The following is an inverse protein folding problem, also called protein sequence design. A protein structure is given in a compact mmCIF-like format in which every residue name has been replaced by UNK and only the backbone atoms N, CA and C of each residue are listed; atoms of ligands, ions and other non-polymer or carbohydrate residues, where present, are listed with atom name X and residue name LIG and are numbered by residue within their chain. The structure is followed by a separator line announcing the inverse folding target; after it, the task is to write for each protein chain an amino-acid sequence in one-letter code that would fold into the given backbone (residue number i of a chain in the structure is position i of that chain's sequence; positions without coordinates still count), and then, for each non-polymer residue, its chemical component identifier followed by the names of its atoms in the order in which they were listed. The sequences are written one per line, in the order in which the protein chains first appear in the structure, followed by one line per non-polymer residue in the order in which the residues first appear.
data_IF_594774058171
#
_entry.id   IF_594774058171
#
_cell.length_a   1.000
_cell.length_b   1.000
_cell.length_c   1.000
_cell.angle_alpha   90.00
_cell.angle_beta   90.00
_cell.angle_gamma   90.00
#
_symmetry.space_group_name_H-M   'P 1'
#
loop_
_entity.id
_entity.type
_entity.pdbx_description
1 polymer ?
#
# COMPACT_ATOMS: atom_id res chain seq x y z
N UNK A 1 -59.96 -49.21 14.96
CA UNK A 1 -60.40 -47.82 13.57
C UNK A 1 -59.77 -46.83 14.86
N UNK A 2 -60.43 -46.62 15.52
CA UNK A 2 -60.02 -45.04 16.30
C UNK A 2 -58.91 -45.05 16.74
N UNK A 3 -57.90 -45.98 17.71
CA UNK A 3 -56.33 -45.69 17.39
C UNK A 3 -55.50 -45.21 16.67
N UNK A 4 -55.96 -46.02 14.80
CA UNK A 4 -55.00 -45.29 13.84
C UNK A 4 -55.77 -44.09 13.52
N UNK A 5 -56.89 -43.97 13.45
CA UNK A 5 -57.41 -42.25 12.93
C UNK A 5 -56.44 -40.88 14.17
N UNK A 6 -56.39 -41.33 15.57
CA UNK A 6 -55.35 -40.62 16.53
C UNK A 6 -54.30 -40.82 15.97
N UNK A 7 -53.37 -41.55 15.66
CA UNK A 7 -51.85 -41.62 15.24
C UNK A 7 -51.89 -40.65 14.05
N UNK A 8 -52.48 -41.41 12.92
CA UNK A 8 -52.34 -40.14 11.91
C UNK A 8 -52.79 -38.75 12.20
N UNK A 9 -53.54 -38.71 12.93
CA UNK A 9 -54.22 -37.23 12.60
C UNK A 9 -52.71 -36.45 13.87
N UNK A 10 -52.08 -37.35 14.69
CA UNK A 10 -50.85 -36.38 15.45
C UNK A 10 -49.30 -36.52 14.53
N UNK A 11 -49.35 -37.34 13.84
CA UNK A 11 -48.78 -37.71 12.47
C UNK A 11 -48.65 -35.99 11.61
N UNK A 12 -50.24 -36.24 11.01
CA UNK A 12 -50.22 -34.89 10.36
C UNK A 12 -49.96 -33.85 11.18
N UNK A 13 -50.50 -33.50 12.33
CA UNK A 13 -50.24 -32.09 13.12
C UNK A 13 -48.60 -31.97 13.65
N UNK A 14 -47.73 -33.34 13.95
CA UNK A 14 -46.19 -33.03 13.71
C UNK A 14 -45.89 -32.62 12.34
N UNK A 15 -46.32 -33.08 11.03
CA UNK A 15 -45.46 -32.56 9.96
C UNK A 15 -46.13 -31.35 9.64
N UNK A 16 -47.36 -30.59 9.95
CA UNK A 16 -48.15 -28.94 10.06
C UNK A 16 -46.99 -28.81 10.65
N UNK A 17 -46.50 -28.98 11.98
CA UNK A 17 -45.97 -27.75 12.59
C UNK A 17 -44.49 -28.03 12.34
N UNK A 18 -43.80 -29.28 11.93
CA UNK A 18 -42.31 -28.85 10.92
C UNK A 18 -42.58 -27.60 9.56
N UNK A 19 -43.93 -27.97 8.97
CA UNK A 19 -43.61 -27.03 8.09
C UNK A 19 -43.98 -25.69 8.50
N UNK A 20 -44.93 -25.55 8.97
CA UNK A 20 -45.02 -24.11 9.67
C UNK A 20 -43.43 -23.32 10.94
N UNK A 21 -42.62 -24.45 11.42
CA UNK A 21 -41.47 -24.40 11.88
C UNK A 21 -40.58 -23.73 10.59
N UNK A 22 -40.62 -24.54 9.67
CA UNK A 22 -39.97 -24.20 8.26
C UNK A 22 -40.29 -22.78 7.90
N UNK A 23 -41.06 -22.68 7.73
CA UNK A 23 -41.78 -21.49 7.02
C UNK A 23 -41.57 -19.75 7.84
N UNK A 24 -41.32 -20.20 9.36
CA UNK A 24 -40.80 -19.61 9.90
C UNK A 24 -39.57 -18.94 10.16
N UNK A 25 -38.80 -20.41 9.62
CA UNK A 25 -37.69 -19.67 9.80
C UNK A 25 -36.96 -19.21 8.61
N UNK A 26 -37.84 -19.60 6.99
CA UNK A 26 -37.70 -18.90 6.19
C UNK A 26 -37.89 -17.45 5.95
N UNK A 27 -39.41 -17.00 6.68
CA UNK A 27 -39.33 -15.58 6.86
C UNK A 27 -37.94 -14.72 7.60
N UNK A 28 -37.88 -15.69 9.08
CA UNK A 28 -36.11 -14.89 9.82
C UNK A 28 -35.31 -14.56 8.90
N UNK A 29 -35.24 -15.75 7.48
CA UNK A 29 -33.76 -15.62 6.61
C UNK A 29 -34.07 -14.36 5.68
N UNK A 30 -35.27 -14.48 5.08
CA UNK A 30 -35.53 -13.20 4.46
C UNK A 30 -35.79 -11.56 4.93
N UNK A 31 -36.40 -11.53 6.17
CA UNK A 31 -36.15 -10.38 7.05
C UNK A 31 -34.48 -10.24 7.33
N UNK A 32 -33.57 -10.94 8.04
CA UNK A 32 -32.30 -10.91 8.28
C UNK A 32 -31.73 -10.45 6.69
N UNK A 33 -32.03 -10.90 5.58
CA UNK A 33 -31.17 -10.71 4.48
C UNK A 33 -31.51 -9.42 4.17
N UNK A 34 -33.04 -9.05 4.57
CA UNK A 34 -33.60 -7.45 3.84
C UNK A 34 -32.73 -6.25 4.78
N UNK A 35 -32.94 -6.65 5.80
CA UNK A 35 -32.20 -6.06 7.20
C UNK A 35 -30.78 -5.97 6.45
N UNK A 36 -29.58 -7.10 6.24
CA UNK A 36 -28.29 -6.83 5.65
C UNK A 36 -28.36 -5.94 4.05
N UNK A 37 -28.82 -6.14 3.68
CA UNK A 37 -28.84 -5.68 2.51
C UNK A 37 -29.48 -4.05 2.35
N UNK A 38 -30.51 -3.90 2.81
CA UNK A 38 -31.03 -2.23 2.34
C UNK A 38 -31.10 -1.65 3.77
N UNK A 39 -30.58 -1.79 4.86
CA UNK A 39 -30.85 -1.06 5.78
C UNK A 39 -29.54 -0.22 6.04
N UNK A 40 -29.99 0.67 6.61
CA UNK A 40 -29.47 2.82 6.33
C UNK A 40 -28.50 2.42 7.31
N UNK A 41 -28.54 1.76 8.73
CA UNK A 41 -27.95 1.68 9.94
C UNK A 41 -26.30 1.92 9.47
N UNK A 42 -25.52 2.83 10.09
CA UNK A 42 -24.45 2.87 9.66
C UNK A 42 -23.59 1.95 10.11
N UNK A 43 -23.27 1.13 11.13
CA UNK A 43 -22.40 -0.24 11.02
C UNK A 43 -22.58 -0.99 9.82
N UNK A 44 -23.96 -1.17 9.23
CA UNK A 44 -24.12 -2.29 8.46
C UNK A 44 -24.17 -1.52 7.19
N UNK A 45 -24.21 -0.67 6.48
CA UNK A 45 -23.95 0.08 5.63
C UNK A 45 -22.27 0.31 5.22
N UNK A 46 -21.30 0.59 6.43
CA UNK A 46 -20.00 0.01 6.25
C UNK A 46 -19.51 -1.24 6.11
N UNK A 47 -19.93 -1.59 6.58
CA UNK A 47 -19.69 -3.37 6.51
C UNK A 47 -19.97 -4.12 5.13
N UNK A 48 -21.69 -3.72 4.68
CA UNK A 48 -22.36 -4.18 3.37
C UNK A 48 -21.24 -3.67 2.35
N UNK A 49 -21.00 -2.25 2.46
CA UNK A 49 -20.49 -1.77 0.91
C UNK A 49 -19.27 -2.45 1.08
N UNK A 50 -18.69 -2.04 2.32
CA UNK A 50 -16.96 -2.52 2.21
C UNK A 50 -16.84 -4.16 1.54
N UNK A 51 -17.44 -4.91 1.84
CA UNK A 51 -17.83 -5.85 1.03
C UNK A 51 -17.76 -5.87 -0.23
N UNK A 52 -18.77 -4.79 -0.45
CA UNK A 52 -19.91 -4.79 -2.05
C UNK A 52 -18.42 -4.38 -3.05
N UNK A 53 -17.14 -3.12 -2.44
CA UNK A 53 -16.49 -2.64 -2.95
C UNK A 53 -15.38 -3.73 -3.22
N UNK A 54 -14.77 -4.59 -2.18
CA UNK A 54 -14.02 -5.65 -2.17
C UNK A 54 -14.34 -6.96 -3.18
N UNK A 55 -15.17 -7.13 -3.54
CA UNK A 55 -15.72 -7.95 -3.98
C UNK A 55 -16.00 -7.32 -5.49
N UNK A 56 -16.45 -5.90 -5.87
CA UNK A 56 -16.36 -5.54 -7.37
C UNK A 56 -15.13 -5.20 -7.88
N UNK A 57 -14.07 -5.11 -6.65
CA UNK A 57 -13.35 -4.66 -7.50
C UNK A 57 -11.79 -5.80 -7.56
N UNK A 58 -12.06 -6.84 -7.37
CA UNK A 58 -11.98 -8.34 -7.83
C UNK A 58 -12.32 -8.86 -8.94
N UNK A 59 -11.94 -9.14 -10.12
CA UNK A 59 -12.17 -9.83 -11.12
C UNK A 59 -12.98 -11.15 -11.25
N UNK A 60 -12.48 -11.82 -10.19
CA UNK A 60 -12.61 -13.27 -9.87
C UNK A 60 -13.53 -13.74 -8.68
N UNK A 61 -13.85 -12.86 -7.96
CA UNK A 61 -14.92 -12.69 -7.23
C UNK A 61 -16.06 -12.03 -7.05
N UNK A 62 -16.00 -11.16 -7.80
CA UNK A 62 -17.32 -10.35 -8.29
C UNK A 62 -18.87 -10.55 -8.34
N UNK A 63 -18.47 -12.07 -8.42
CA UNK A 63 -20.29 -12.97 -8.69
C UNK A 63 -20.33 -13.50 -6.90
N UNK A 64 -19.60 -13.21 -6.22
CA UNK A 64 -19.84 -13.41 -4.62
C UNK A 64 -21.52 -11.96 -4.70
N UNK A 65 -20.75 -10.60 -4.95
CA UNK A 65 -21.66 -9.65 -4.58
C UNK A 65 -23.08 -9.90 -5.81
N UNK A 66 -23.03 -9.99 -7.05
CA UNK A 66 -23.41 -10.18 -7.69
C UNK A 66 -24.43 -11.30 -7.86
N UNK A 67 -24.55 -12.27 -7.23
CA UNK A 67 -25.16 -13.47 -6.95
C UNK A 67 -26.56 -13.05 -6.21
N UNK A 68 -26.05 -12.41 -5.17
CA UNK A 68 -26.96 -11.82 -3.98
C UNK A 68 -27.40 -10.72 -3.35
N UNK A 69 -26.64 -9.71 -3.80
CA UNK A 69 -26.83 -8.12 -3.75
C UNK A 69 -27.73 -7.77 -4.98
N UNK A 70 -28.86 -7.53 -4.86
CA UNK A 70 -29.93 -6.66 -6.04
C UNK A 70 -28.90 -5.23 -6.65
N UNK A 71 -28.69 -5.04 -8.45
CA UNK A 71 -28.25 -4.75 -8.89
C UNK A 71 -27.90 -2.85 -8.27
N UNK A 72 -29.02 -2.56 -7.88
CA UNK A 72 -29.60 -1.19 -8.08
C UNK A 72 -28.53 -0.52 -6.39
N UNK A 73 -28.18 -1.83 -5.38
CA UNK A 73 -27.42 -1.40 -4.00
C UNK A 73 -26.12 -1.49 -4.63
N UNK A 74 -25.59 -2.23 -5.47
CA UNK A 74 -23.74 -2.23 -6.59
C UNK A 74 -24.03 -0.96 -6.68
N UNK A 75 -25.28 -0.57 -7.68
CA UNK A 75 -24.55 0.69 -8.44
C UNK A 75 -24.26 1.88 -7.60
N UNK A 76 -25.51 1.83 -6.52
CA UNK A 76 -25.03 3.02 -6.01
C UNK A 76 -24.16 3.79 -4.77
N UNK A 77 -23.37 2.05 -4.66
CA UNK A 77 -21.71 1.75 -3.91
C UNK A 77 -21.10 2.40 -4.52
N UNK A 78 -21.02 1.58 -6.07
CA UNK A 78 -19.63 2.12 -7.14
C UNK A 78 -19.91 3.37 -7.50
N UNK A 79 -21.13 4.19 -7.61
CA UNK A 79 -20.92 5.52 -8.12
C UNK A 79 -20.63 6.35 -7.00
N UNK A 80 -20.82 5.76 -5.64
CA UNK A 80 -19.72 6.87 -4.61
C UNK A 80 -19.19 7.25 -4.99
N UNK A 81 -18.21 5.87 -5.53
CA UNK A 81 -16.40 5.53 -5.47
C UNK A 81 -16.27 6.55 -6.80
N UNK A 82 -17.37 6.67 -8.21
CA UNK A 82 -17.15 7.42 -8.90
C UNK A 82 -17.15 8.69 -8.72
N UNK A 83 -17.60 9.34 -8.28
CA UNK A 83 -18.02 10.39 -7.47
C UNK A 83 -16.40 11.01 -7.18
N UNK A 84 -16.22 10.11 -6.02
CA UNK A 84 -14.96 10.87 -5.58
C UNK A 84 -13.84 10.84 -6.25
N UNK A 85 -13.92 9.72 -7.24
CA UNK A 85 -12.50 9.89 -8.43
C UNK A 85 -12.63 11.60 -9.30
N UNK A 86 -13.79 11.54 -9.80
CA UNK A 86 -13.79 12.87 -10.33
C UNK A 86 -13.75 14.04 -9.14
N UNK A 87 -13.90 14.16 -8.55
CA UNK A 87 -13.61 15.07 -7.77
C UNK A 87 -11.83 15.35 -7.31
N UNK A 88 -11.38 14.43 -7.47
CA UNK A 88 -9.87 14.52 -7.77
C UNK A 88 -9.30 14.50 -8.95
N UNK A 89 -10.12 14.68 -10.30
CA UNK A 89 -9.45 14.55 -11.42
C UNK A 89 -9.00 15.97 -11.89
N UNK A 90 -9.08 17.13 -10.65
CA UNK A 90 -8.62 18.32 -10.55
C UNK A 90 -7.45 19.04 -9.59
N UNK A 91 -7.06 17.28 -8.67
CA UNK A 91 -5.77 17.95 -7.67
C UNK A 91 -4.39 17.62 -9.15
N UNK A 92 -3.29 19.15 -8.55
CA UNK A 92 -2.24 19.17 -8.87
C UNK A 92 -1.49 19.58 -7.46
N UNK A 93 -0.66 18.64 -7.21
CA UNK A 93 0.58 19.06 -6.20
C UNK A 93 1.39 20.29 -6.92
N UNK A 94 2.10 20.84 -5.47
CA UNK A 94 2.68 21.56 -5.86
C UNK A 94 3.92 21.55 -4.15
N UNK A 95 5.23 21.71 -4.91
CA UNK A 95 6.12 22.14 -3.64
C UNK A 95 6.63 23.69 -4.02
N UNK A 96 6.45 24.52 -2.49
CA UNK A 96 6.99 25.94 -2.55
C UNK A 96 8.53 25.56 -3.34
N UNK A 97 8.94 26.51 -4.03
CA UNK A 97 10.44 26.58 -4.28
C UNK A 97 10.84 27.27 -2.60
N UNK A 98 11.27 26.52 -1.90
CA UNK A 98 12.62 27.38 -0.98
C UNK A 98 13.59 27.65 -1.81
N UNK A 99 13.33 28.68 -2.84
CA UNK A 99 14.55 29.55 -3.39
C UNK A 99 15.95 29.25 -2.51
N UNK A 100 16.91 28.67 -2.65
CA UNK A 100 18.24 28.57 -1.60
C UNK A 100 18.74 29.84 -1.76
N UNK A 101 17.85 30.84 -1.41
CA UNK A 101 18.08 32.54 -0.93
C UNK A 101 17.93 32.44 0.50
N UNK A 102 18.64 31.67 1.67
CA UNK A 102 18.98 32.03 2.97
C UNK A 102 19.76 30.79 3.32
N UNK A 103 21.20 31.07 3.27
CA UNK A 103 22.24 30.49 4.16
C UNK A 103 22.12 31.31 5.07
N UNK A 104 21.61 31.30 6.50
CA UNK A 104 22.02 31.63 7.51
C UNK A 104 23.63 31.70 7.65
N UNK A 105 24.19 32.62 7.92
CA UNK A 105 25.80 33.10 8.42
C UNK A 105 26.24 31.91 9.43
N UNK A 106 27.42 31.60 9.40
CA UNK A 106 28.25 31.06 10.06
C UNK A 106 27.43 30.09 11.27
N UNK A 107 28.02 29.34 12.05
CA UNK A 107 27.69 28.60 12.88
C UNK A 107 28.06 28.77 14.21
N UNK A 108 27.55 29.60 15.15
CA UNK A 108 28.30 29.95 16.47
C UNK A 108 28.54 28.70 17.42
N UNK A 109 29.85 28.40 17.15
CA UNK A 109 30.07 26.86 18.24
C UNK A 109 29.80 27.03 19.60
N UNK A 110 28.74 26.16 19.95
CA UNK A 110 28.49 26.07 21.12
C UNK A 110 29.36 25.43 21.93
N UNK A 111 30.00 25.75 23.00
CA UNK A 111 31.32 25.48 24.32
C UNK A 111 29.92 24.06 24.61
N UNK A 112 31.22 23.12 24.82
CA UNK A 112 30.95 22.10 25.48
C UNK A 112 30.91 21.03 26.69
N UNK A 113 29.55 20.79 27.44
CA UNK A 113 29.80 20.04 28.73
C UNK A 113 30.41 18.30 27.63
N UNK A 114 31.54 17.97 28.39
CA UNK A 114 31.89 16.67 28.00
C UNK A 114 31.33 15.36 28.32
N UNK A 115 30.26 14.90 26.96
CA UNK A 115 29.61 13.95 26.53
C UNK A 115 28.41 14.03 25.39
N UNK A 116 29.61 14.51 24.48
CA UNK A 116 29.35 14.36 22.62
C UNK A 116 29.02 13.20 22.35
N UNK A 117 28.22 12.52 21.62
CA UNK A 117 27.85 11.25 20.81
C UNK A 117 29.02 11.38 19.87
N UNK A 118 29.68 10.29 19.42
CA UNK A 118 30.50 10.70 18.28
C UNK A 118 29.73 11.36 16.76
N UNK A 119 30.76 11.36 15.82
CA UNK A 119 30.12 12.65 14.65
C UNK A 119 28.95 11.66 13.97
N UNK A 120 29.58 10.74 13.71
CA UNK A 120 29.07 9.20 13.02
C UNK A 120 27.56 9.07 14.01
N UNK A 121 27.55 8.56 15.25
CA UNK A 121 26.27 8.17 15.88
C UNK A 121 24.49 9.37 15.72
N UNK A 122 25.32 10.93 15.67
CA UNK A 122 24.52 11.74 15.67
C UNK A 122 24.21 11.88 14.20
N UNK A 123 25.12 11.84 13.42
CA UNK A 123 24.47 11.95 11.79
C UNK A 123 23.67 10.29 11.35
N UNK A 124 23.75 9.25 12.29
CA UNK A 124 23.08 8.19 12.00
C UNK A 124 21.68 8.51 12.47
N UNK A 125 21.43 9.62 13.55
CA UNK A 125 19.96 9.12 14.02
C UNK A 125 19.25 10.62 13.44
N UNK A 126 20.01 11.22 12.74
CA UNK A 126 19.93 12.39 12.20
C UNK A 126 19.48 12.03 11.02
N UNK A 127 20.23 11.00 10.07
CA UNK A 127 19.52 10.36 9.23
C UNK A 127 18.07 9.57 9.46
N UNK A 128 18.29 8.34 10.20
CA UNK A 128 17.27 7.81 10.33
C UNK A 128 16.60 8.33 11.72
N UNK A 129 15.58 9.47 11.54
CA UNK A 129 15.19 10.52 12.83
C UNK A 129 13.64 9.70 12.81
N UNK A 130 13.20 8.68 12.26
CA UNK A 130 12.30 7.80 12.32
C UNK A 130 12.19 6.41 13.54
N UNK A 131 14.01 6.16 13.66
CA UNK A 131 14.21 5.29 14.86
C UNK A 131 14.56 5.52 15.83
N UNK A 132 13.73 4.34 16.99
CA UNK A 132 13.73 5.05 18.48
C UNK A 132 15.18 4.75 18.82
N UNK A 133 15.72 5.49 18.96
CA UNK A 133 16.97 5.78 19.69
C UNK A 133 17.57 4.07 20.73
N UNK A 134 16.48 4.47 21.60
CA UNK A 134 16.80 3.79 22.85
C UNK A 134 16.73 2.22 22.55
N UNK A 135 15.89 1.80 21.80
CA UNK A 135 15.70 0.33 21.22
C UNK A 135 16.45 -0.15 20.25
N UNK A 136 17.80 0.94 19.58
CA UNK A 136 18.11 0.43 18.65
C UNK A 136 19.59 0.21 19.51
N UNK A 137 20.04 1.55 20.65
CA UNK A 137 20.86 1.15 21.23
C UNK A 137 20.53 0.00 22.13
N UNK A 138 19.68 -0.57 22.78
CA UNK A 138 19.44 -1.95 23.31
C UNK A 138 19.61 -3.17 22.29
N UNK A 139 19.36 -2.83 20.98
CA UNK A 139 19.62 -3.61 20.23
C UNK A 139 21.13 -4.29 20.09
N UNK A 140 21.73 -3.61 19.99
CA UNK A 140 23.12 -2.65 19.68
C UNK A 140 23.96 -3.31 21.04
N UNK A 141 23.39 -3.39 22.30
CA UNK A 141 24.26 -3.85 23.49
C UNK A 141 23.91 -5.54 23.21
N UNK A 142 22.80 -5.97 22.93
CA UNK A 142 22.68 -7.32 22.12
C UNK A 142 23.47 -7.90 21.10
N UNK A 143 23.53 -6.93 20.37
CA UNK A 143 24.66 -7.45 19.32
C UNK A 143 25.56 -6.27 18.90
N UNK A 144 26.75 -6.94 19.05
CA UNK A 144 27.56 -5.53 19.13
C UNK A 144 28.56 -5.28 18.12
N UNK A 145 28.02 -6.14 16.98
CA UNK A 145 28.72 -6.84 15.65
C UNK A 145 28.20 -5.65 14.91
N UNK A 146 26.63 -4.81 15.06
CA UNK A 146 26.04 -4.15 14.27
C UNK A 146 26.81 -2.62 14.34
N UNK A 147 28.02 -2.67 15.01
CA UNK A 147 29.04 -1.20 15.17
C UNK A 147 30.35 -1.27 14.72
N UNK A 148 30.69 -2.37 14.52
CA UNK A 148 32.42 -3.08 14.18
C UNK A 148 32.72 -2.18 13.12
N UNK A 149 31.91 -1.48 12.32
CA UNK A 149 32.51 -0.87 11.00
C UNK A 149 31.45 0.27 10.72
N UNK A 150 31.28 0.91 12.16
CA UNK A 150 30.75 2.07 12.23
C UNK A 150 29.42 2.23 12.25
N UNK A 151 28.93 3.44 12.61
CA UNK A 151 27.31 3.93 12.28
C UNK A 151 26.99 4.09 10.59
N UNK A 152 27.49 4.92 9.95
CA UNK A 152 27.58 5.15 8.59
C UNK A 152 27.46 3.59 7.69
N UNK A 153 27.98 2.81 8.10
CA UNK A 153 28.00 1.25 7.44
C UNK A 153 26.81 0.13 8.16
N UNK A 154 26.29 0.44 9.32
CA UNK A 154 25.29 -0.50 9.69
C UNK A 154 24.36 -0.49 8.43
N UNK A 155 23.77 -2.30 9.30
CA UNK A 155 23.24 -2.77 7.87
C UNK A 155 23.20 -4.19 9.17
N UNK A 156 22.01 -4.33 8.97
CA UNK A 156 20.47 -5.36 9.84
C UNK A 156 19.53 -5.53 8.64
N UNK A 157 19.39 -7.15 8.84
CA UNK A 157 18.68 -7.65 7.67
C UNK A 157 17.74 -8.42 8.39
N UNK A 158 16.25 -8.51 9.22
CA UNK A 158 15.63 -9.20 9.36
C UNK A 158 13.89 -8.90 8.93
N UNK A 159 14.21 -8.98 7.71
CA UNK A 159 13.12 -8.40 6.90
C UNK A 159 12.31 -9.73 6.21
N UNK A 160 13.28 -10.77 5.95
CA UNK A 160 12.84 -12.32 5.31
C UNK A 160 11.39 -12.53 6.01
N UNK A 161 10.83 -13.35 4.92
CA UNK A 161 9.10 -13.80 5.73
C UNK A 161 9.54 -14.94 7.19
N UNK A 162 11.25 -15.46 6.58
CA UNK A 162 11.34 -16.55 7.55
C UNK A 162 11.79 -16.05 8.91
N UNK A 163 12.40 -14.73 9.20
CA UNK A 163 12.91 -14.09 10.10
C UNK A 163 11.94 -13.71 11.42
N UNK A 164 11.95 -13.42 12.56
CA UNK A 164 11.68 -13.72 13.38
C UNK A 164 11.01 -11.54 14.19
N UNK A 165 11.77 -10.95 13.14
CA UNK A 165 12.31 -9.34 13.66
C UNK A 165 13.11 -9.06 14.42
N UNK A 166 12.99 -7.96 14.69
CA UNK A 166 13.69 -7.26 15.79
C UNK A 166 12.89 -6.56 16.83
N UNK A 167 14.13 -6.10 18.02
CA UNK A 167 13.54 -5.44 19.17
C UNK A 167 13.03 -4.02 18.97
N UNK A 168 13.88 -3.81 18.11
CA UNK A 168 13.78 -2.36 17.21
C UNK A 168 12.54 -2.12 17.41
N UNK A 169 12.33 -0.52 17.22
CA UNK A 169 10.81 0.18 16.97
C UNK A 169 11.79 1.72 16.50
N UNK A 170 10.62 2.43 15.69
CA UNK A 170 10.62 3.39 15.36
C UNK A 170 10.02 4.27 16.54
N UNK A 171 9.94 5.31 16.25
CA UNK A 171 8.62 6.35 17.22
C UNK A 171 7.50 6.37 17.12
N UNK A 172 7.19 5.86 15.79
CA UNK A 172 6.05 5.70 16.18
C UNK A 172 5.55 4.36 16.26
N UNK A 173 5.89 3.30 17.08
CA UNK A 173 6.08 2.18 17.65
C UNK A 173 6.13 1.06 16.68
N UNK A 174 6.11 1.13 15.33
CA UNK A 174 6.24 0.09 14.22
C UNK A 174 7.64 -0.78 14.47
N UNK A 175 7.55 -1.75 14.20
CA UNK A 175 8.60 -3.35 14.35
C UNK A 175 9.83 -2.39 13.24
N UNK A 176 10.85 -2.04 13.46
CA UNK A 176 12.10 -2.18 12.69
C UNK A 176 12.91 -3.37 11.67
N UNK A 177 12.39 -3.62 10.74
CA UNK A 177 13.00 -5.20 10.20
C UNK A 177 14.19 -4.61 9.73
N UNK A 178 14.72 -4.28 9.21
CA UNK A 178 16.04 -3.50 8.06
C UNK A 178 16.77 -2.20 8.39
N UNK A 179 17.89 -2.31 8.58
CA UNK A 179 18.79 -0.68 8.26
C UNK A 179 19.71 -0.84 7.29
N UNK A 180 19.89 -0.26 6.28
CA UNK A 180 21.07 -0.51 5.77
C UNK A 180 21.17 1.41 5.55
N UNK A 181 22.63 1.43 6.07
CA UNK A 181 22.65 2.71 6.18
C UNK A 181 23.38 3.21 5.00
N UNK A 182 24.44 2.60 4.60
CA UNK A 182 24.93 2.15 3.24
C UNK A 182 23.88 3.56 1.99
N UNK A 183 22.71 2.37 1.76
CA UNK A 183 22.11 2.98 1.06
C UNK A 183 20.32 3.77 1.28
N UNK A 184 20.78 4.35 2.64
CA UNK A 184 19.86 5.06 3.64
C UNK A 184 18.50 4.61 3.38
N UNK A 185 18.50 2.89 3.60
CA UNK A 185 16.92 2.36 3.66
C UNK A 185 16.77 1.90 5.16
N UNK A 186 15.38 2.21 5.59
CA UNK A 186 14.91 1.89 6.97
C UNK A 186 13.71 0.99 6.48
N UNK A 187 13.59 -0.09 6.99
CA UNK A 187 12.57 -1.39 6.79
C UNK A 187 11.31 -1.48 7.74
N UNK A 188 9.82 -0.87 7.81
CA UNK A 188 9.58 -1.36 9.28
C UNK A 188 8.27 -2.24 8.55
N UNK A 189 7.92 -2.77 9.68
CA UNK A 189 6.69 -3.73 9.85
C UNK A 189 5.60 -2.92 10.46
N UNK A 190 4.47 -2.53 9.57
CA UNK A 190 3.19 -1.87 9.82
C UNK A 190 2.25 -3.02 10.05
N UNK A 191 1.78 -3.13 11.51
CA UNK A 191 0.27 -3.70 11.70
C UNK A 191 -1.01 -3.06 11.84
N UNK A 192 -2.06 -3.29 11.62
CA UNK A 192 -3.41 -3.27 12.65
C UNK A 192 -4.69 -4.09 12.23
N UNK A 193 -5.64 -3.46 12.53
CA UNK A 193 -7.08 -4.47 12.71
C UNK A 193 -7.30 -5.30 11.09
N UNK A 194 -6.58 -6.74 11.07
CA UNK A 194 -6.24 -7.59 9.77
C UNK A 194 -5.70 -7.59 9.21
N UNK A 195 -4.67 -6.18 9.11
CA UNK A 195 -3.87 -6.29 8.16
C UNK A 195 -2.33 -6.33 8.32
N UNK A 196 -1.33 -6.65 7.84
CA UNK A 196 -0.24 -6.96 7.70
C UNK A 196 0.88 -6.03 6.58
N UNK A 197 1.86 -5.42 6.98
CA UNK A 197 2.66 -4.85 5.63
C UNK A 197 4.12 -4.61 6.10
N UNK A 198 4.32 -4.03 5.31
CA UNK A 198 5.96 -3.20 4.93
C UNK A 198 6.29 -1.53 4.79
N UNK A 199 6.50 -0.93 5.12
CA UNK A 199 6.96 0.63 4.99
C UNK A 199 8.62 0.62 4.94
N UNK A 200 8.80 1.53 3.77
CA UNK A 200 10.22 1.08 3.36
C UNK A 200 10.34 2.47 3.41
N UNK A 201 11.70 3.03 3.72
CA UNK A 201 11.81 4.88 4.40
C UNK A 201 13.21 4.68 3.34
N UNK A 202 13.46 5.39 2.24
CA UNK A 202 14.21 6.06 1.44
C UNK A 202 14.42 6.91 1.85
N UNK A 203 15.81 7.05 2.25
CA UNK A 203 16.44 8.90 2.29
C UNK A 203 16.65 9.71 1.12
N UNK A 204 17.53 9.02 0.20
CA UNK A 204 18.09 9.88 -0.69
C UNK A 204 16.61 9.54 -2.21
N UNK A 205 15.92 10.32 -2.37
CA UNK A 205 14.81 10.64 -3.31
C UNK A 205 15.89 10.36 -4.66
N UNK A 206 16.81 10.72 -5.40
CA UNK A 206 17.44 10.48 -6.04
C UNK A 206 17.98 9.01 -6.37
N UNK A 207 17.51 8.23 -5.82
CA UNK A 207 17.93 6.87 -6.17
C UNK A 207 16.87 6.01 -6.37
N UNK A 208 15.58 6.70 -6.54
CA UNK A 208 13.90 6.00 -6.87
C UNK A 208 13.83 6.24 -8.13
N UNK A 209 13.58 5.14 -8.89
CA UNK A 209 13.53 5.27 -10.00
C UNK A 209 12.54 4.60 -10.74
N UNK A 210 11.66 4.62 -12.00
CA UNK A 210 11.02 3.65 -12.29
C UNK A 210 11.73 2.13 -13.39
N UNK A 211 11.45 1.28 -12.75
CA UNK A 211 12.29 0.45 -13.94
C UNK A 211 11.16 -0.31 -14.54
N UNK A 212 11.50 -0.61 -15.35
CA UNK A 212 10.75 -1.36 -16.87
C UNK A 212 11.08 -2.65 -16.98
N UNK A 213 9.98 -3.84 -17.57
CA UNK A 213 10.08 -4.82 -17.70
C UNK A 213 10.65 -5.09 -18.80
N UNK A 214 11.83 -5.81 -18.65
CA UNK A 214 12.69 -6.21 -20.17
C UNK A 214 11.90 -6.10 -21.85
N UNK A 215 10.69 -7.14 -21.31
CA UNK A 215 9.70 -7.58 -22.39
C UNK A 215 8.59 -6.90 -22.53
N UNK A 216 8.65 -4.85 -22.02
CA UNK A 216 7.37 -4.28 -21.75
C UNK A 216 6.64 -4.43 -23.79
N UNK A 217 5.08 -4.10 -23.48
CA UNK A 217 4.66 -4.26 -24.78
C UNK A 217 4.37 -5.63 -25.29
N UNK A 218 5.13 -6.73 -24.65
CA UNK A 218 4.74 -8.34 -24.83
C UNK A 218 3.87 -8.98 -23.52
N UNK A 219 5.33 -8.78 -22.39
CA UNK A 219 4.63 -9.54 -21.17
C UNK A 219 5.85 -9.07 -20.26
N UNK A 220 5.32 -8.81 -18.96
CA UNK A 220 5.51 -8.33 -17.76
C UNK A 220 6.25 -9.38 -17.16
N UNK A 221 7.24 -8.74 -16.13
CA UNK A 221 7.78 -9.86 -15.15
C UNK A 221 7.55 -9.48 -13.99
N UNK A 222 8.07 -10.23 -13.20
CA UNK A 222 7.36 -10.19 -11.93
C UNK A 222 8.45 -9.00 -11.07
N UNK A 223 8.77 -8.47 -10.21
CA UNK A 223 8.79 -7.43 -9.09
C UNK A 223 10.49 -7.92 -9.34
N UNK A 224 10.46 -9.21 -8.50
CA UNK A 224 12.01 -9.32 -8.35
C UNK A 224 12.78 -9.92 -9.43
N UNK A 225 12.12 -10.06 -10.79
CA UNK A 225 12.86 -10.28 -12.31
C UNK A 225 13.39 -8.77 -12.47
N UNK A 226 12.66 -7.30 -12.19
CA UNK A 226 12.89 -6.45 -12.70
C UNK A 226 13.90 -5.67 -11.47
N UNK A 227 13.85 -6.30 -10.01
CA UNK A 227 14.87 -6.00 -9.27
C UNK A 227 15.86 -6.57 -9.92
N UNK A 228 16.13 -7.64 -9.94
CA UNK A 228 17.39 -8.69 -10.68
C UNK A 228 18.03 -8.22 -11.85
N UNK A 229 17.04 -7.48 -12.58
CA UNK A 229 17.57 -6.59 -14.19
C UNK A 229 18.39 -5.23 -13.57
N UNK A 230 17.98 -5.07 -12.65
CA UNK A 230 18.59 -3.44 -12.55
C UNK A 230 19.54 -3.79 -10.71
N UNK A 231 20.08 -4.38 -10.87
CA UNK A 231 20.25 -4.77 -9.73
C UNK A 231 19.92 -4.01 -8.50
N UNK A 232 18.69 -3.70 -8.41
CA UNK A 232 17.99 -2.72 -7.06
C UNK A 232 18.32 -3.03 -6.04
N UNK A 233 18.83 -2.81 -5.01
CA UNK A 233 18.52 -2.68 -3.65
C UNK A 233 17.13 -3.15 -3.16
N UNK A 234 15.86 -2.35 -3.66
CA UNK A 234 14.67 -2.27 -3.13
C UNK A 234 13.67 -2.47 -4.51
N UNK A 235 12.52 -3.16 -4.09
CA UNK A 235 11.46 -2.59 -5.36
C UNK A 235 9.81 -2.80 -4.77
N UNK A 236 9.33 -2.55 -5.43
CA UNK A 236 7.77 -2.63 -5.18
C UNK A 236 6.91 -2.61 -6.97
N UNK A 237 6.47 -3.12 -6.62
CA UNK A 237 5.58 -3.05 -8.37
C UNK A 237 4.73 -1.09 -7.82
N UNK A 238 4.48 -1.10 -9.71
CA UNK A 238 4.64 0.42 -9.56
C UNK A 238 2.56 0.73 -10.87
N UNK A 239 3.25 0.71 -11.96
CA UNK A 239 2.22 0.88 -13.05
C UNK A 239 0.54 0.11 -13.34
N UNK A 240 -0.72 0.05 -13.01
CA UNK A 240 -1.77 -0.67 -13.55
C UNK A 240 -1.44 -1.23 -15.15
N UNK A 241 -1.94 -2.11 -15.16
CA UNK A 241 -1.91 -2.59 -16.61
C UNK A 241 -3.30 -3.45 -16.88
N UNK A 242 -3.24 -3.56 -18.62
CA UNK A 242 -4.21 -3.79 -19.12
C UNK A 242 -4.57 -5.64 -19.00
N UNK A 243 -5.46 -6.31 -17.81
CA UNK A 243 -6.06 -7.30 -17.80
C UNK A 243 -7.11 -8.02 -18.06
N UNK A 244 -7.33 -8.21 -19.28
CA UNK A 244 -8.69 -8.21 -19.99
C UNK A 244 -8.74 -10.10 -19.12
N UNK A 245 -10.46 -10.00 -18.32
CA UNK A 245 -10.88 -10.83 -17.71
C UNK A 245 -9.50 -11.61 -16.78
N UNK A 246 -8.71 -10.93 -16.20
CA UNK A 246 -7.76 -11.08 -15.33
C UNK A 246 -6.93 -12.36 -15.95
N UNK A 247 -6.37 -12.29 -17.09
CA UNK A 247 -5.40 -13.05 -18.24
C UNK A 247 -4.56 -12.36 -18.11
N UNK A 248 -4.06 -10.88 -18.21
CA UNK A 248 -3.29 -10.00 -18.28
C UNK A 248 -1.89 -10.75 -18.15
N UNK A 249 -1.12 -10.32 -19.76
CA UNK A 249 0.23 -10.86 -19.59
C UNK A 249 1.14 -9.79 -18.68
N UNK A 250 0.64 -8.63 -17.95
CA UNK A 250 1.09 -7.61 -17.42
C UNK A 250 2.14 -6.57 -18.19
N UNK A 251 2.46 -6.85 -19.59
CA UNK A 251 2.84 -6.08 -20.56
C UNK A 251 3.02 -4.63 -21.20
N UNK A 252 1.25 -4.34 -20.94
CA UNK A 252 0.63 -3.65 -22.06
C UNK A 252 0.59 -2.58 -20.42
N UNK A 253 0.96 -0.94 -20.39
CA UNK A 253 0.97 -0.61 -19.41
C UNK A 253 -0.88 0.32 -19.71
N UNK A 254 -1.09 0.75 -18.15
CA UNK A 254 -2.35 1.42 -18.21
C UNK A 254 -2.19 2.50 -17.83
N UNK A 255 -1.74 4.00 -18.55
CA UNK A 255 -1.55 5.18 -18.21
C UNK A 255 -0.26 6.23 -18.82
N UNK A 256 0.28 6.47 -17.62
CA UNK A 256 1.16 7.35 -17.97
C UNK A 256 2.49 6.41 -17.88
N UNK A 257 3.57 6.42 -18.68
CA UNK A 257 5.05 5.88 -18.04
C UNK A 257 5.98 6.78 -18.71
N UNK A 258 6.59 6.88 -18.04
CA UNK A 258 8.09 8.23 -17.75
C UNK A 258 9.61 7.04 -17.49
N UNK A 259 10.15 6.73 -17.87
CA UNK A 259 11.92 6.11 -17.31
C UNK A 259 12.59 6.98 -17.17
N UNK A 260 13.69 7.52 -16.70
CA UNK A 260 15.23 8.16 -17.13
C UNK A 260 14.74 8.84 -17.95
N UNK A 261 13.66 9.67 -17.79
CA UNK A 261 13.05 11.24 -18.61
C UNK A 261 12.69 10.92 -20.32
N UNK A 262 12.53 9.21 -20.50
CA UNK A 262 11.93 8.55 -21.61
C UNK A 262 10.88 8.40 -21.55
N UNK A 263 9.53 8.79 -22.07
CA UNK A 263 7.99 8.56 -22.33
C UNK A 263 8.33 7.27 -23.28
N UNK A 264 7.37 6.28 -22.64
CA UNK A 264 7.46 4.82 -23.24
C UNK A 264 5.69 4.50 -23.17
N UNK A 265 4.59 5.29 -22.12
CA UNK A 265 3.48 5.20 -22.55
C UNK A 265 2.86 6.37 -22.06
N UNK A 266 2.08 6.79 -23.20
CA UNK A 266 0.99 8.24 -22.94
C UNK A 266 -0.13 7.87 -21.83
N UNK A 267 -0.10 9.46 -21.30
CA UNK A 267 -1.48 9.16 -20.12
C UNK A 267 -2.95 8.91 -20.67
N UNK A 268 -3.44 8.35 -19.77
CA UNK A 268 -5.00 8.19 -19.63
C UNK A 268 -5.63 9.42 -19.41
N UNK A 269 -6.48 9.63 -20.04
CA UNK A 269 -7.58 11.11 -19.42
C UNK A 269 -8.72 10.39 -18.31
N UNK A 270 -9.05 11.70 -18.13
CA UNK A 270 -10.46 11.21 -17.11
C UNK A 270 -9.84 10.99 -15.88
N UNK A 271 -9.99 10.22 -14.60
CA UNK A 271 -9.73 10.30 -13.13
C UNK A 271 -8.30 10.26 -12.94
N UNK A 272 -7.39 9.70 -13.62
CA UNK A 272 -6.39 8.65 -13.36
C UNK A 272 -5.26 10.27 -13.19
N UNK A 273 -4.75 10.51 -12.01
CA UNK A 273 -3.55 11.29 -11.76
C UNK A 273 -1.96 10.38 -12.13
N UNK A 274 -0.97 11.57 -12.80
CA UNK A 274 0.34 11.65 -12.70
C UNK A 274 0.70 11.57 -10.97
N UNK A 275 2.01 10.38 -11.08
CA UNK A 275 2.89 10.26 -10.11
C UNK A 275 3.91 9.95 -10.18
N UNK A 276 5.10 10.90 -9.93
CA UNK A 276 6.06 11.21 -10.57
C UNK A 276 7.27 11.82 -9.85
N UNK A 277 8.65 11.30 -9.92
CA UNK A 277 9.34 12.66 -9.88
C UNK A 277 9.86 13.18 -10.43
N UNK A 278 10.26 14.86 -10.40
CA UNK A 278 10.90 15.42 -11.32
C UNK A 278 12.34 15.56 -11.17
N UNK A 279 12.95 16.36 -12.11
CA UNK A 279 14.21 16.75 -11.62
C UNK A 279 14.71 17.08 -10.45
N UNK A 280 14.11 17.50 -9.91
CA UNK A 280 14.70 17.85 -8.83
C UNK A 280 14.52 16.81 -7.53
N UNK A 281 13.95 15.77 -7.91
CA UNK A 281 13.53 14.30 -7.13
C UNK A 281 12.43 14.75 -6.42
N UNK A 282 11.68 15.97 -6.47
CA UNK A 282 9.73 15.95 -6.12
C UNK A 282 8.88 15.58 -6.88
N UNK A 283 8.54 14.94 -6.04
CA UNK A 283 7.34 13.23 -5.60
C UNK A 283 5.44 14.37 -6.23
N UNK A 284 5.60 14.63 -7.40
CA UNK A 284 4.07 15.15 -7.90
C UNK A 284 3.02 14.44 -8.23
N UNK A 285 1.79 15.09 -8.00
CA UNK A 285 0.58 13.96 -7.83
C UNK A 285 -0.16 14.78 -8.51
N UNK A 286 -0.63 14.42 -10.10
CA UNK A 286 -1.82 15.39 -10.69
C UNK A 286 -2.18 15.12 -12.18
N UNK A 287 -3.37 15.79 -12.56
CA UNK A 287 -3.66 15.47 -13.67
C UNK A 287 -3.48 15.61 -15.43
N UNK A 288 -2.22 17.31 -14.76
CA UNK A 288 -1.57 17.14 -15.87
C UNK A 288 0.35 17.07 -16.31
N UNK A 289 0.74 16.81 -17.49
CA UNK A 289 2.05 16.73 -17.40
C UNK A 289 2.62 18.49 -17.73
N UNK A 290 1.88 19.09 -18.41
CA UNK A 290 2.25 20.67 -18.77
C UNK A 290 3.51 21.42 -17.53
N UNK A 291 3.15 21.04 -16.56
CA UNK A 291 3.36 21.53 -15.27
C UNK A 291 5.20 21.33 -14.78
N UNK A 292 5.12 19.73 -14.82
CA UNK A 292 6.16 19.14 -14.41
C UNK A 292 7.06 18.52 -15.34
N UNK A 293 8.16 18.61 -15.09
CA UNK A 293 9.17 17.92 -15.93
C UNK A 293 9.96 16.62 -15.52
N UNK A 294 8.84 15.20 -15.67
CA UNK A 294 9.01 13.95 -14.69
C UNK A 294 10.35 13.31 -15.55
N UNK A 295 11.19 13.12 -14.70
CA UNK A 295 12.19 12.56 -14.82
C UNK A 295 11.57 10.62 -14.72
N UNK A 296 10.84 10.55 -13.72
CA UNK A 296 10.52 8.98 -14.01
C UNK A 296 8.90 9.22 -13.23
N UNK A 297 7.67 8.79 -13.79
CA UNK A 297 6.58 8.98 -13.80
C UNK A 297 5.67 7.76 -13.99
N UNK A 298 4.87 7.20 -13.33
CA UNK A 298 3.70 6.10 -13.51
C UNK A 298 2.16 7.02 -13.30
N UNK A 299 0.97 6.12 -13.68
CA UNK A 299 -0.19 7.03 -13.71
C UNK A 299 -1.21 5.83 -12.24
N UNK A 300 -2.10 6.28 -12.07
CA UNK A 300 -3.01 5.74 -10.68
C UNK A 300 -4.02 6.62 -9.77
N UNK A 301 -5.00 5.33 -9.69
CA UNK A 301 -5.67 6.03 -8.25
C UNK A 301 -5.96 5.38 -7.09
N UNK A 302 -6.43 5.79 -5.84
CA UNK A 302 -6.85 7.42 -5.57
C UNK A 302 -5.25 7.98 -5.23
N UNK A 303 -5.61 9.78 -4.61
CA UNK A 303 -4.61 10.44 -4.41
C UNK A 303 -4.46 9.97 -3.18
N UNK A 304 -3.93 10.37 -2.25
CA UNK A 304 -4.12 9.56 -0.60
C UNK A 304 -3.47 11.36 0.20
N UNK A 305 -2.55 11.46 -0.04
CA UNK A 305 -2.21 13.00 0.46
C UNK A 305 -1.74 13.97 -0.79
N UNK A 306 -2.15 15.31 -0.63
CA UNK A 306 -1.58 16.24 -1.34
C UNK A 306 -1.44 17.54 -0.81
N UNK A 307 0.21 17.81 -1.07
CA UNK A 307 0.12 19.50 -0.29
C UNK A 307 -0.08 19.28 1.19
N UNK A 308 0.37 17.77 1.99
CA UNK A 308 0.44 18.25 3.76
C UNK A 308 -1.46 17.73 3.72
N UNK A 309 -2.04 17.41 3.09
CA UNK A 309 -3.54 17.21 3.23
C UNK A 309 -4.13 15.90 2.66
N UNK A 310 -4.21 15.40 3.93
CA UNK A 310 -5.28 14.30 3.79
C UNK A 310 -6.41 14.15 3.01
N UNK A 311 -6.12 14.12 1.74
CA UNK A 311 -7.47 14.30 0.56
C UNK A 311 -8.74 13.22 0.70
N UNK A 312 -8.51 12.21 1.24
CA UNK A 312 -9.28 11.02 1.38
C UNK A 312 -10.26 10.83 2.76
N UNK A 313 -9.46 11.12 3.84
CA UNK A 313 -10.15 11.52 5.49
C UNK A 313 -10.95 12.47 5.92
N UNK A 314 -10.82 13.93 5.27
CA UNK A 314 -11.63 14.47 4.83
C UNK A 314 -13.47 14.49 5.05
N UNK A 315 -13.22 13.12 3.80
CA UNK A 315 -14.68 12.91 3.31
C UNK A 315 -15.77 12.08 4.18
N UNK A 316 -15.58 12.10 5.89
CA UNK A 316 -16.56 11.24 6.67
C UNK A 316 -17.35 10.26 5.90
N UNK A 317 -16.08 9.47 5.85
CA UNK A 317 -17.09 8.36 4.42
C UNK A 317 -17.93 7.42 5.47
N UNK A 318 -19.15 7.24 5.10
CA UNK A 318 -20.05 6.07 5.94
C UNK A 318 -19.47 4.58 5.88
N UNK A 319 -18.03 4.61 4.78
CA UNK A 319 -17.64 2.94 4.37
C UNK A 319 -16.21 2.98 4.94
N UNK A 320 -15.94 4.07 5.13
CA UNK A 320 -13.89 4.18 5.30
C UNK A 320 -12.86 3.54 4.44
N UNK A 321 -13.36 3.20 3.41
CA UNK A 321 -12.53 2.54 1.98
C UNK A 321 -12.67 3.06 1.03
N UNK A 322 -13.42 4.23 0.66
CA UNK A 322 -13.55 5.44 -0.46
C UNK A 322 -14.11 4.67 -1.79
N UNK A 323 -14.45 3.11 -1.74
CA UNK A 323 -15.33 2.43 -3.12
C UNK A 323 -13.90 1.37 -3.20
N UNK A 324 -12.71 1.07 -2.22
CA UNK A 324 -11.97 0.09 -2.99
C UNK A 324 -11.83 -0.48 -1.96
N UNK A 325 -12.43 -0.87 -1.24
CA UNK A 325 -12.80 -1.72 -0.25
C UNK A 325 -11.42 -2.75 0.11
N UNK A 326 -11.36 -3.40 1.21
CA UNK A 326 -10.11 -4.26 1.70
C UNK A 326 -9.55 -4.88 0.49
N UNK A 327 -8.23 -4.68 0.34
CA UNK A 327 -7.17 -5.59 -0.90
C UNK A 327 -5.85 -5.36 -0.04
N UNK A 328 -4.96 -6.12 -0.36
CA UNK A 328 -3.75 -5.83 -0.84
C UNK A 328 -3.36 -4.12 -1.30
N UNK A 329 -2.22 -3.55 -0.92
CA UNK A 329 -2.20 -2.21 -1.49
C UNK A 329 -0.57 -1.68 -1.73
N UNK A 330 -0.53 -1.53 -2.56
CA UNK A 330 0.75 -0.58 -2.27
C UNK A 330 1.05 1.27 -2.84
N UNK A 331 1.45 1.79 -2.30
CA UNK A 331 1.44 3.21 -2.01
C UNK A 331 2.69 3.63 -2.26
N UNK A 332 3.05 4.74 -2.78
CA UNK A 332 4.38 5.69 -2.92
C UNK A 332 4.30 7.10 -2.34
N UNK A 333 4.76 7.53 -1.60
CA UNK A 333 4.82 9.17 -0.67
C UNK A 333 6.31 9.40 -0.57
N UNK A 334 6.01 10.99 -0.57
CA UNK A 334 7.46 11.71 -0.18
C UNK A 334 7.05 12.45 0.82
N UNK A 335 8.02 12.65 2.10
CA UNK A 335 8.21 14.06 3.46
C UNK A 335 8.65 15.37 2.88
N UNK A 336 8.34 16.06 3.63
CA UNK A 336 8.90 17.56 3.14
C UNK A 336 10.34 17.66 2.52
N UNK A 337 11.09 16.98 3.61
CA UNK A 337 12.87 16.68 3.61
C UNK A 337 13.22 16.26 2.40
N UNK A 338 12.19 15.29 1.74
CA UNK A 338 12.80 14.11 0.44
C UNK A 338 12.47 12.73 0.65
N UNK A 339 12.17 12.52 1.89
CA UNK A 339 12.75 11.10 1.88
C UNK A 339 10.91 10.58 1.05
N UNK A 340 11.17 9.16 0.53
CA UNK A 340 10.75 8.68 -0.09
C UNK A 340 10.15 7.56 0.97
N UNK A 341 8.78 7.33 0.67
CA UNK A 341 7.83 6.40 1.82
C UNK A 341 7.13 5.49 0.46
N UNK A 342 7.99 3.77 0.89
CA UNK A 342 7.19 3.23 0.09
C UNK A 342 6.44 1.78 0.70
N UNK A 343 4.87 2.05 0.73
CA UNK A 343 4.48 0.74 1.39
C UNK A 343 3.82 -0.36 0.43
N UNK A 344 3.63 -1.66 1.24
CA UNK A 344 2.99 -2.62 0.58
C UNK A 344 2.65 -3.07 1.88
N UNK A 345 1.32 -3.46 1.65
CA UNK A 345 0.34 -4.39 2.53
C UNK A 345 -0.28 -5.38 1.84
N UNK A 346 -0.05 -6.69 3.01
CA UNK A 346 -0.40 -8.08 2.07
C UNK A 346 -2.00 -8.28 2.28
N UNK A 347 -2.33 -9.55 1.83
CA UNK A 347 -4.49 -9.45 1.63
C UNK A 347 -4.55 -10.48 1.11
N UNK A 348 -6.02 -10.79 1.04
CA UNK A 348 -6.73 -11.51 0.34
C UNK A 348 -6.08 -13.16 1.38
N UNK A 349 -5.62 -13.16 2.50
CA UNK A 349 -5.25 -14.06 3.28
C UNK A 349 -5.66 -14.35 4.73
N UNK A 350 -6.59 -15.15 4.99
CA UNK A 350 -7.42 -15.29 6.15
C UNK A 350 -6.73 -15.84 6.74
N UNK A 351 -6.57 -14.89 8.09
CA UNK A 351 -5.54 -15.32 9.49
C UNK A 351 -4.04 -14.66 9.85
N UNK A 352 -3.76 -14.19 8.34
CA UNK A 352 -2.96 -13.16 8.52
C UNK A 352 -2.77 -11.66 7.87
N UNK A 353 -3.21 -11.40 6.73
CA UNK A 353 -3.93 -10.29 6.43
C UNK A 353 -4.78 -10.25 5.52
N UNK A 354 -5.74 -9.53 5.81
CA UNK A 354 -7.15 -9.41 4.64
C UNK A 354 -7.07 -8.66 3.55
N UNK A 355 -6.09 -7.80 4.45
CA UNK A 355 -5.68 -6.41 3.64
C UNK A 355 -6.25 -5.50 3.89
N UNK A 356 -6.00 -3.83 3.59
CA UNK A 356 -6.54 -2.77 4.42
C UNK A 356 -7.16 -1.65 3.08
N UNK A 357 -7.82 -0.33 3.94
CA UNK A 357 -8.56 0.03 2.80
C UNK A 357 -7.29 1.34 2.45
N UNK A 358 -7.86 2.08 1.40
CA UNK A 358 -6.66 3.30 1.25
C UNK A 358 -6.94 4.73 2.11
N UNK A 359 -8.02 4.54 3.50
CA UNK A 359 -8.00 5.48 4.24
C UNK A 359 -7.18 4.90 5.29
N UNK A 360 -6.54 3.84 5.58
CA UNK A 360 -6.04 3.31 6.57
C UNK A 360 -4.23 3.47 5.60
N UNK A 361 -4.45 3.54 4.42
CA UNK A 361 -2.69 3.73 3.70
C UNK A 361 -2.95 5.13 4.04
N UNK A 362 -3.72 6.08 3.67
CA UNK A 362 -2.89 7.61 3.97
C UNK A 362 -3.18 7.63 5.49
N UNK A 363 -3.38 7.31 6.56
CA UNK A 363 -3.35 6.96 7.92
C UNK A 363 -1.82 6.86 8.18
N UNK A 364 -1.29 6.05 7.49
CA UNK A 364 0.21 5.68 7.68
C UNK A 364 1.14 6.09 7.49
N UNK A 365 0.74 6.78 6.22
CA UNK A 365 1.40 8.03 4.83
C UNK A 365 1.73 9.38 5.74
N UNK A 366 0.46 9.93 6.50
CA UNK A 366 0.03 10.56 7.26
C UNK A 366 1.54 10.55 8.54
N UNK A 367 1.39 9.27 9.16
CA UNK A 367 1.65 9.27 10.56
C UNK A 367 3.29 9.05 10.12
N UNK A 368 3.60 8.99 8.94
CA UNK A 368 5.10 8.97 8.57
C UNK A 368 5.46 10.43 7.59
N UNK A 369 4.54 11.08 8.18
CA UNK A 369 5.04 12.95 7.25
C UNK A 369 4.87 12.45 6.17
N UNK A 370 4.07 11.85 5.22
CA UNK A 370 3.74 12.26 3.71
C UNK A 370 3.13 13.75 3.66
N UNK A 371 4.00 14.06 2.87
CA UNK A 371 3.17 15.52 2.32
C UNK A 371 2.61 15.13 0.97
N UNK A 372 3.11 14.13 0.28
CA UNK A 372 2.85 14.04 -0.66
C UNK A 372 2.25 12.16 -0.95
N UNK A 373 1.21 11.81 -1.11
CA UNK A 373 1.05 10.44 -1.50
C UNK A 373 0.41 9.96 -2.25
N UNK A 374 0.30 8.73 -2.92
CA UNK A 374 -1.41 8.40 -4.11
C UNK A 374 -0.53 6.76 -3.67
N UNK A 375 -1.90 6.16 -4.11
CA UNK A 375 -1.94 4.57 -4.42
C UNK A 375 -1.04 4.29 -6.16
N UNK A 376 -0.37 3.32 -5.73
CA UNK A 376 -0.35 2.22 -6.80
C UNK A 376 -1.00 0.99 -7.31
N UNK A 377 -0.49 0.67 -8.68
CA UNK A 377 -1.21 -1.14 -8.55
C UNK A 377 -1.41 -1.93 -7.29
N UNK A 378 -2.19 -2.37 -7.30
CA UNK A 378 -2.50 -3.42 -6.01
C UNK A 378 -2.81 -4.68 -6.21
N UNK A 379 -3.45 -4.90 -5.15
CA UNK A 379 -3.86 -6.49 -5.17
C UNK A 379 -2.64 -7.54 -5.40
N UNK A 380 -2.99 -8.37 -6.25
CA UNK A 380 -2.50 -9.66 -6.47
C UNK A 380 -1.02 -9.06 -7.47
N UNK A 381 -0.69 -7.84 -7.11
CA UNK A 381 0.56 -7.16 -7.90
C UNK A 381 1.04 -6.59 -7.30
N UNK A 382 0.44 -6.17 -5.50
CA UNK A 382 1.80 -6.14 -4.31
C UNK A 382 2.53 -6.85 -3.77
N UNK A 383 3.55 -6.28 -4.18
CA UNK A 383 4.96 -7.01 -3.20
C UNK A 383 6.20 -6.05 -3.59
N UNK A 384 7.33 -6.37 -2.26
CA UNK A 384 7.76 -5.44 -1.75
C UNK A 384 9.24 -6.74 -2.08
N UNK A 385 10.29 -6.17 -2.96
CA UNK A 385 11.41 -6.80 -2.81
C UNK A 385 12.96 -6.39 -2.09
N UNK A 386 13.32 -6.83 -1.35
CA UNK A 386 14.64 -6.24 -0.88
C UNK A 386 16.04 -7.15 -0.81
N UNK A 387 16.54 -6.51 -1.51
CA UNK A 387 18.37 -7.36 -1.99
C UNK A 387 18.08 -8.84 -2.39
N UNK A 388 17.09 -9.09 -3.47
CA UNK A 388 16.76 -10.18 -4.16
C UNK A 388 15.92 -11.01 -3.44
N UNK A 389 15.32 -10.47 -2.43
CA UNK A 389 14.71 -11.31 -1.71
C UNK A 389 13.09 -10.69 -1.58
N UNK A 390 12.09 -11.45 -1.86
CA UNK A 390 10.57 -11.22 -1.47
C UNK A 390 10.33 -11.20 -0.16
N UNK A 391 9.83 -10.03 0.26
CA UNK A 391 10.27 -9.63 1.62
C UNK A 391 8.38 -9.70 2.13
N UNK A 392 7.39 -9.57 1.22
CA UNK A 392 6.07 -10.00 1.19
C UNK A 392 5.25 -11.09 1.43
N UNK A 393 4.07 -11.32 1.28
CA UNK A 393 3.50 -12.32 0.76
C UNK A 393 1.68 -12.04 -0.10
N UNK A 394 2.44 -12.75 -1.76
CA UNK A 394 1.75 -12.48 -2.39
C UNK A 394 0.10 -12.72 -2.26
N UNK A 395 -0.85 -12.09 -2.41
CA UNK A 395 -2.35 -12.90 -1.97
C UNK A 395 -2.53 -13.80 -2.76
N UNK A 396 -2.33 -14.64 -3.82
CA UNK A 396 -2.65 -15.82 -4.27
C UNK A 396 -1.75 -16.86 -4.14
N UNK A 397 -0.56 -16.69 -3.19
CA UNK A 397 0.83 -17.48 -3.24
C UNK A 397 1.26 -17.98 -4.36
N UNK A 398 1.16 -16.62 -5.25
CA UNK A 398 2.14 -16.45 -7.03
C UNK A 398 3.46 -16.13 -6.08
N UNK A 399 4.37 -17.04 -6.11
CA UNK A 399 5.92 -17.01 -5.40
C UNK A 399 6.28 -15.70 -6.51
N UNK A 400 6.46 -14.13 -6.24
CA UNK A 400 6.95 -13.00 -6.68
C UNK A 400 5.78 -12.56 -7.51
N UNK A 401 4.16 -12.53 -6.96
CA UNK A 401 3.04 -12.22 -7.28
C UNK A 401 3.27 -12.23 -8.95
N UNK A 402 2.12 -11.09 -9.31
CA UNK A 402 2.06 -11.23 -11.14
C UNK A 402 3.29 -10.62 -11.77
N UNK A 403 3.36 -10.96 -12.69
CA UNK A 403 3.80 -10.12 -13.76
C UNK A 403 3.59 -8.41 -14.27
N UNK A 404 4.31 -7.82 -14.00
CA UNK A 404 4.12 -6.00 -14.05
C UNK A 404 4.61 -5.79 -14.86
N UNK A 405 4.46 -4.33 -15.45
CA UNK A 405 5.14 -3.81 -16.70
C UNK A 405 6.59 -2.78 -16.22
N UNK A 406 6.63 -2.64 -15.09
CA UNK A 406 7.38 -1.80 -14.42
C UNK A 406 7.09 -1.56 -12.65
N UNK A 407 8.32 -1.16 -12.30
CA UNK A 407 8.62 -1.25 -10.37
C UNK A 407 9.32 0.00 -10.42
N UNK A 408 8.74 0.19 -9.03
CA UNK A 408 9.50 1.56 -8.84
C UNK A 408 10.68 1.03 -7.68
N UNK A 409 12.26 0.99 -8.31
CA UNK A 409 13.32 0.39 -7.77
C UNK A 409 13.91 1.71 -7.10
N UNK A 410 14.96 1.15 -6.32
CA UNK A 410 15.64 1.80 -5.35
C UNK A 410 17.22 1.15 -5.38
N UNK A 411 18.35 2.37 -5.56
CA UNK A 411 19.33 1.73 -5.41
C UNK A 411 19.85 1.07 -6.21
N UNK A 412 21.23 0.27 -6.38
CA UNK A 412 22.07 -0.52 -7.18
C UNK A 412 23.07 -0.81 -6.24
N UNK A 413 22.86 -2.55 -5.83
CA UNK A 413 23.64 -2.56 -5.72
C UNK A 413 25.05 -3.05 -6.28
N UNK A 414 26.46 -2.75 -5.29
CA UNK A 414 27.20 -2.99 -6.05
C UNK A 414 27.81 -4.78 -5.89
N UNK A 415 28.94 -5.55 -5.91
CA UNK A 415 30.03 -6.57 -6.02
C UNK A 415 30.27 -6.60 -4.16
N UNK A 416 30.28 -5.49 -4.06
CA UNK A 416 31.20 -5.37 -2.91
C UNK A 416 29.73 -5.98 -1.83
N UNK A 417 28.54 -5.40 -2.52
CA UNK A 417 26.94 -5.87 -1.48
C UNK A 417 26.73 -7.28 -1.73
N UNK A 418 27.17 -7.64 -2.44
CA UNK A 418 27.20 -9.34 -2.58
C UNK A 418 27.89 -10.10 -1.57
N UNK A 419 28.93 -9.57 -1.02
CA UNK A 419 29.60 -10.38 -0.48
C UNK A 419 29.16 -9.99 1.57
#
# INVERSE_FOLDING_TARGET
MIKQKVKRKSKLKKRTRGLIIGLLIAILFVELYCFAVFSNIPFIRKWRNIYIETAMDTLSHKWLATFFIPKGVIDDVMAEKEAILKEQQGLQSKWENVDTEDTPDEPVEPVEPDNKPASGEREFFRLFSELDMRSFLDYVEEHPEVLENGYENVYINCARLSDTGTSMKTIQGDEVLAIDAHHGILIVKVTGEGYVGKLAIVKDPADVRVGISATLGTRGQSVKQIADRYNAVLAINASGFADENGVGHGGTVVGLLISEGVKHSERTGGTYLNIGFDTNNRLYIGASEKDVAYRDAVQFVPALIVNGENVIAKRNLVNGSMGFGLQPRTVIGQTEDGTVLLLTIDGRQIGYSIGTTVVECATIMERYGAVQAANLDGGSSTVMVYRGEEITKPANGIKYGRNVPNAIIVGTLSDEDAA
#
